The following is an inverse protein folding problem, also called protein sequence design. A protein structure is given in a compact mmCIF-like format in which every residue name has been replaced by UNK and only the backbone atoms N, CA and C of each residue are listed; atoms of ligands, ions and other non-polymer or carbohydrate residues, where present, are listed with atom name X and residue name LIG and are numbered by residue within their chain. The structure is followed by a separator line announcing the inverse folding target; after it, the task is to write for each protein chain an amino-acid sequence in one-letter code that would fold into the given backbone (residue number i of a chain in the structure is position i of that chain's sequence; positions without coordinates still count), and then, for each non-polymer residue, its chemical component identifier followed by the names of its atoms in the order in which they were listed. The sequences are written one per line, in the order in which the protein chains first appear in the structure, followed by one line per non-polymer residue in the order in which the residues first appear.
data_IF_132688837007
#
_entry.id   IF_132688837007
#
_cell.length_a   1.000
_cell.length_b   1.000
_cell.length_c   1.000
_cell.angle_alpha   90.00
_cell.angle_beta   90.00
_cell.angle_gamma   90.00
#
_symmetry.space_group_name_H-M   'P 1'
#
loop_
_entity.id
_entity.type
_entity.pdbx_description
1 polymer ?
#
# COMPACT_ATOMS: atom_id res chain seq x y z
N UNK A 1 5.59 35.51 -3.88
CA UNK A 1 5.96 34.29 -2.97
C UNK A 1 6.22 33.15 -4.30
N UNK A 2 7.40 32.47 -3.79
CA UNK A 2 8.24 31.62 -4.96
C UNK A 2 6.66 29.93 -5.23
N UNK A 3 6.61 29.62 -6.40
CA UNK A 3 6.01 28.51 -6.09
C UNK A 3 6.13 27.49 -5.10
N UNK A 4 7.68 26.89 -4.73
CA UNK A 4 7.96 26.07 -4.06
C UNK A 4 7.58 26.59 -2.64
N UNK A 5 7.88 28.23 -2.22
CA UNK A 5 6.74 28.36 -0.78
C UNK A 5 5.64 28.24 -0.42
N UNK A 6 4.72 28.94 -1.93
CA UNK A 6 3.52 27.89 -1.57
C UNK A 6 3.05 26.47 -1.99
N UNK A 7 3.41 26.17 -2.39
CA UNK A 7 2.92 24.40 -2.78
C UNK A 7 3.73 23.82 -0.79
N UNK A 8 4.95 24.60 -0.60
CA UNK A 8 5.43 24.03 0.98
C UNK A 8 3.63 24.43 2.14
N UNK A 9 3.60 25.23 1.87
CA UNK A 9 2.38 25.97 2.84
C UNK A 9 1.03 25.21 2.66
N UNK A 10 1.29 25.00 1.08
CA UNK A 10 -0.51 23.70 0.78
C UNK A 10 -0.01 22.41 1.66
N UNK A 11 1.25 22.26 1.35
CA UNK A 11 1.47 20.48 2.11
C UNK A 11 1.98 20.47 3.84
N UNK A 12 1.74 21.94 4.17
CA UNK A 12 1.86 21.39 5.57
C UNK A 12 0.50 21.45 6.42
N UNK A 13 0.60 20.58 7.38
CA UNK A 13 -0.29 20.09 8.02
C UNK A 13 -1.10 18.91 7.07
N UNK A 14 -0.83 18.24 6.20
CA UNK A 14 -1.28 17.49 4.77
C UNK A 14 -0.63 16.19 5.15
N UNK A 15 -1.75 15.01 5.20
CA UNK A 15 -1.28 13.34 5.00
C UNK A 15 0.30 13.27 4.49
N UNK A 16 1.17 14.05 3.57
CA UNK A 16 1.78 13.87 3.06
C UNK A 16 3.13 13.82 4.55
N UNK A 17 3.33 14.67 5.13
CA UNK A 17 3.65 14.77 6.59
C UNK A 17 3.92 13.88 7.35
N UNK A 18 2.68 13.40 7.90
CA UNK A 18 2.18 12.48 8.23
C UNK A 18 2.95 11.35 8.27
N UNK A 19 2.93 11.03 6.93
CA UNK A 19 3.25 9.79 6.33
C UNK A 19 5.14 9.86 6.32
N UNK A 20 5.80 11.14 5.92
CA UNK A 20 7.13 11.52 6.37
C UNK A 20 7.23 10.86 7.76
N UNK A 21 6.73 10.82 8.47
CA UNK A 21 7.49 10.77 10.13
C UNK A 21 6.78 9.19 10.59
N UNK A 22 5.93 8.63 9.07
CA UNK A 22 5.74 6.53 9.31
C UNK A 22 7.57 6.26 9.03
N UNK A 23 8.26 7.13 8.31
CA UNK A 23 9.88 6.15 8.58
C UNK A 23 9.96 6.09 10.22
N UNK A 24 10.21 6.99 10.98
CA UNK A 24 10.22 6.77 12.53
C UNK A 24 9.88 5.38 13.16
N UNK A 25 8.70 4.84 12.86
CA UNK A 25 7.83 4.03 12.97
C UNK A 25 8.78 3.07 12.24
N UNK A 26 8.87 2.94 11.15
CA UNK A 26 9.28 1.78 10.17
C UNK A 26 10.84 1.53 10.68
N UNK A 27 11.63 2.58 10.45
CA UNK A 27 12.87 2.20 11.49
C UNK A 27 12.93 1.87 12.71
N UNK A 28 12.05 1.99 13.63
CA UNK A 28 12.15 1.76 15.33
C UNK A 28 11.90 0.24 15.07
N UNK A 29 10.65 -0.10 14.32
CA UNK A 29 10.62 -1.65 14.06
C UNK A 29 11.26 -2.55 13.65
N UNK A 30 11.99 -1.92 12.46
CA UNK A 30 12.84 -2.94 11.37
C UNK A 30 14.23 -2.83 12.42
N UNK A 31 14.69 -1.83 13.32
CA UNK A 31 15.74 -2.32 14.17
C UNK A 31 15.57 -2.90 15.50
N UNK A 32 14.72 -2.37 15.86
CA UNK A 32 14.29 -3.89 16.91
C UNK A 32 13.88 -5.16 16.62
N UNK A 33 13.27 -5.80 15.25
CA UNK A 33 13.63 -6.85 14.58
C UNK A 33 15.51 -7.49 14.76
N UNK A 34 16.06 -6.40 14.06
CA UNK A 34 17.65 -6.58 13.87
C UNK A 34 18.14 -7.30 15.37
N UNK A 35 17.94 -6.23 16.17
CA UNK A 35 18.07 -6.39 17.58
C UNK A 35 17.69 -8.05 18.36
N UNK A 36 16.67 -8.71 17.83
CA UNK A 36 16.34 -9.72 18.36
C UNK A 36 16.99 -10.69 18.19
N UNK A 37 18.16 -10.73 16.43
CA UNK A 37 18.82 -11.64 15.77
C UNK A 37 20.24 -11.47 16.68
N UNK A 38 21.40 -11.88 16.00
CA UNK A 38 22.77 -11.36 16.49
C UNK A 38 23.34 -10.60 15.76
N UNK A 39 23.95 -9.17 16.51
CA UNK A 39 24.31 -7.85 15.77
C UNK A 39 25.17 -8.03 16.09
N UNK A 40 26.17 -8.55 14.99
CA UNK A 40 27.72 -8.92 14.90
C UNK A 40 28.38 -7.40 14.46
N UNK A 41 27.49 -6.63 13.48
CA UNK A 41 27.97 -5.52 12.74
C UNK A 41 26.79 -4.54 12.54
N UNK A 42 26.77 -3.31 11.66
CA UNK A 42 25.74 -2.70 11.50
C UNK A 42 25.37 -2.97 10.16
N UNK A 43 26.19 -3.83 9.43
CA UNK A 43 25.18 -4.26 7.97
C UNK A 43 23.97 -5.70 8.67
N UNK A 44 24.23 -6.27 9.81
CA UNK A 44 22.54 -6.68 9.97
C UNK A 44 21.51 -5.82 10.79
N UNK A 45 21.75 -5.03 10.72
CA UNK A 45 20.66 -3.86 11.04
C UNK A 45 20.02 -3.36 9.66
N UNK A 46 20.85 -3.56 8.53
CA UNK A 46 20.59 -3.36 6.91
C UNK A 46 19.21 -4.32 6.72
N UNK A 47 19.52 -6.12 7.19
CA UNK A 47 19.05 -6.82 6.33
C UNK A 47 17.22 -6.81 6.38
N UNK A 48 16.57 -6.04 7.76
CA UNK A 48 15.43 -5.73 7.27
C UNK A 48 14.86 -4.99 6.40
N UNK A 49 15.80 -3.54 6.75
CA UNK A 49 15.96 -2.96 5.22
C UNK A 49 15.91 -3.29 4.23
N UNK A 50 15.96 -4.67 3.43
CA UNK A 50 16.44 -4.78 2.14
C UNK A 50 15.21 -4.94 1.68
N UNK A 51 13.80 -5.38 2.39
CA UNK A 51 12.87 -5.44 2.12
C UNK A 51 12.12 -4.14 1.29
N UNK A 52 12.42 -2.59 2.29
CA UNK A 52 12.34 -1.15 1.29
C UNK A 52 12.97 -1.18 0.14
N UNK A 53 14.11 -2.03 0.21
CA UNK A 53 14.81 -1.98 -1.43
C UNK A 53 14.44 -2.80 -2.72
N UNK A 54 14.06 -3.69 -2.23
CA UNK A 54 13.93 -4.97 -2.98
C UNK A 54 12.00 -4.85 -3.60
N UNK A 55 11.14 -4.42 -2.69
CA UNK A 55 9.83 -4.47 -2.37
C UNK A 55 9.06 -3.15 -2.58
N UNK A 56 9.77 -2.10 -1.76
CA UNK A 56 8.83 -1.18 -1.42
C UNK A 56 9.06 0.32 -1.80
N UNK A 57 10.13 0.64 -1.87
CA UNK A 57 10.42 1.99 -2.13
C UNK A 57 10.03 2.76 -3.52
N UNK A 58 9.28 1.86 -4.45
CA UNK A 58 8.48 2.52 -5.46
C UNK A 58 6.79 2.45 -5.31
N UNK A 59 6.57 1.26 -4.81
CA UNK A 59 5.13 1.62 -3.88
C UNK A 59 4.67 2.76 -2.76
N UNK A 60 5.81 2.80 -2.21
CA UNK A 60 5.95 4.66 -1.20
C UNK A 60 6.41 5.67 -1.72
N UNK A 61 7.22 5.69 -2.50
CA UNK A 61 7.17 6.90 -3.89
C UNK A 61 6.10 7.48 -4.48
N UNK A 62 5.80 6.06 -4.89
CA UNK A 62 3.74 6.39 -5.82
C UNK A 62 3.17 7.01 -4.92
N UNK A 63 3.16 6.09 -3.50
CA UNK A 63 1.91 6.65 -2.13
C UNK A 63 2.33 8.30 -2.07
N UNK A 64 3.59 8.53 -1.75
CA UNK A 64 3.75 9.77 -1.46
C UNK A 64 3.26 10.63 -2.86
N UNK A 65 3.63 10.52 -4.16
CA UNK A 65 3.09 10.72 -5.09
C UNK A 65 1.83 11.34 -5.29
N UNK A 66 1.26 10.08 -5.02
CA UNK A 66 -0.03 10.59 -5.41
C UNK A 66 -1.08 10.86 -4.31
N UNK A 67 -0.72 11.17 -3.27
CA UNK A 67 -1.23 11.78 -2.32
C UNK A 67 -1.18 13.14 -2.69
N UNK A 68 0.16 13.82 -2.91
CA UNK A 68 0.14 14.97 -3.30
C UNK A 68 -0.57 15.73 -4.48
N UNK A 69 -0.50 14.43 -5.38
CA UNK A 69 -2.07 14.60 -6.81
C UNK A 69 -3.54 15.21 -6.77
N UNK A 70 -3.89 14.28 -5.47
CA UNK A 70 -4.81 13.97 -5.18
C UNK A 70 -5.54 14.79 -4.38
N UNK A 71 -4.73 15.63 -3.32
CA UNK A 71 -4.64 16.81 -2.72
C UNK A 71 -5.23 17.65 -3.64
N UNK A 72 -4.36 18.00 -4.86
CA UNK A 72 -4.54 19.19 -5.93
C UNK A 72 -5.61 18.68 -6.30
N UNK A 73 -6.50 17.42 -6.36
CA UNK A 73 -7.62 17.14 -7.63
C UNK A 73 -8.65 17.73 -6.49
N UNK A 74 -8.66 17.23 -5.10
CA UNK A 74 -9.90 17.53 -4.13
C UNK A 74 -10.21 19.06 -4.11
N UNK A 75 -8.90 20.38 -4.16
CA UNK A 75 -8.85 21.38 -4.04
C UNK A 75 -9.46 22.40 -5.65
N UNK A 76 -9.16 21.35 -6.38
CA UNK A 76 -9.83 21.82 -7.39
C UNK A 76 -11.26 21.71 -7.82
N UNK A 77 -11.82 20.10 -7.11
CA UNK A 77 -13.43 20.10 -7.50
C UNK A 77 -14.45 21.06 -6.33
N UNK A 78 -13.19 21.50 -5.03
CA UNK A 78 -13.79 22.25 -4.43
C UNK A 78 -13.87 23.70 -4.64
N UNK A 79 -13.44 24.41 -6.08
CA UNK A 79 -13.93 25.38 -6.60
C UNK A 79 -12.14 26.25 -5.77
N UNK A 80 -11.46 25.81 -5.44
CA UNK A 80 -10.11 26.97 -4.49
C UNK A 80 -9.06 27.17 -5.25
N UNK A 81 -8.99 26.76 -6.48
CA UNK A 81 -8.22 27.09 -7.50
C UNK A 81 -8.98 27.78 -8.57
N UNK A 82 -8.66 28.77 -8.45
CA UNK A 82 -9.65 29.74 -10.00
C UNK A 82 -8.28 30.41 -10.90
N UNK A 83 -7.19 30.49 -10.63
CA UNK A 83 -6.22 31.35 -11.28
C UNK A 83 -5.43 30.34 -11.69
N UNK A 84 -5.09 30.70 -13.46
CA UNK A 84 -4.05 30.31 -14.18
C UNK A 84 -2.72 30.43 -13.48
N UNK A 85 -2.20 29.73 -12.72
CA UNK A 85 -0.76 29.78 -12.42
C UNK A 85 0.17 29.33 -13.70
N UNK A 86 1.42 28.94 -13.64
CA UNK A 86 1.68 28.43 -14.49
C UNK A 86 2.43 26.84 -14.00
N UNK A 87 1.49 25.81 -15.01
CA UNK A 87 1.27 24.54 -14.39
C UNK A 87 2.33 24.01 -14.49
N UNK A 88 2.80 23.98 -14.92
CA UNK A 88 4.30 22.92 -15.33
C UNK A 88 5.28 23.71 -14.23
N UNK A 89 5.33 24.86 -13.54
CA UNK A 89 6.09 25.28 -12.33
C UNK A 89 5.68 24.85 -11.14
N UNK A 90 4.36 24.85 -10.98
CA UNK A 90 3.29 24.27 -9.76
C UNK A 90 3.83 22.60 -10.02
N UNK A 91 3.40 21.96 -10.42
CA UNK A 91 3.81 20.93 -10.98
C UNK A 91 5.70 20.68 -10.34
N UNK A 92 6.31 21.41 -11.10
CA UNK A 92 7.94 21.63 -10.05
C UNK A 92 7.81 21.10 -9.05
N UNK A 93 7.18 22.51 -8.40
CA UNK A 93 7.28 22.76 -6.77
C UNK A 93 6.56 21.62 -6.35
N UNK A 94 5.43 21.39 -6.91
CA UNK A 94 4.91 19.56 -6.13
C UNK A 94 5.75 18.89 -5.80
N UNK A 95 6.38 18.41 -6.81
CA UNK A 95 6.91 17.35 -7.05
C UNK A 95 8.47 17.37 -6.44
N UNK A 96 8.81 18.37 -6.01
CA UNK A 96 9.93 18.59 -5.38
C UNK A 96 9.62 18.56 -3.51
N UNK A 97 8.71 19.03 -3.46
CA UNK A 97 7.95 19.10 -2.13
C UNK A 97 7.51 17.47 -2.00
N UNK A 98 7.46 16.60 -2.94
CA UNK A 98 6.93 15.06 -2.34
C UNK A 98 8.63 14.83 -2.34
N UNK A 99 9.58 14.94 -3.32
CA UNK A 99 10.99 14.39 -3.13
C UNK A 99 11.53 14.76 -1.57
N UNK A 100 11.45 16.11 -0.76
CA UNK A 100 11.92 16.54 0.28
C UNK A 100 11.43 15.55 1.33
N UNK A 101 9.82 15.45 1.16
CA UNK A 101 9.16 14.51 2.56
C UNK A 101 9.34 13.01 2.06
N UNK A 102 9.80 12.64 0.97
CA UNK A 102 10.73 11.12 0.89
C UNK A 102 11.78 11.11 1.96
N UNK A 103 12.77 12.62 1.59
CA UNK A 103 14.08 12.75 2.28
C UNK A 103 13.88 12.35 3.51
N UNK A 104 12.66 13.50 4.04
CA UNK A 104 12.53 13.02 5.92
C UNK A 104 12.15 11.68 5.94
N UNK A 105 11.20 11.11 5.31
CA UNK A 105 10.87 9.56 5.57
C UNK A 105 11.55 8.91 5.98
N UNK A 106 12.94 8.61 4.92
CA UNK A 106 14.00 7.97 4.31
C UNK A 106 14.97 8.43 5.92
N UNK A 107 15.34 9.31 6.15
CA UNK A 107 16.02 10.00 7.16
C UNK A 107 15.20 9.52 8.67
N UNK A 108 14.18 9.49 8.98
CA UNK A 108 13.63 9.38 9.93
C UNK A 108 14.26 7.49 10.21
N UNK A 109 13.40 7.09 9.11
CA UNK A 109 13.42 5.28 8.96
C UNK A 109 15.30 4.95 9.18
N UNK A 110 16.34 5.41 8.20
CA UNK A 110 17.65 5.45 8.72
C UNK A 110 18.16 5.84 10.05
N UNK A 111 17.90 7.15 10.62
CA UNK A 111 18.36 7.63 11.58
C UNK A 111 18.45 6.48 13.06
N UNK A 112 17.30 5.77 12.84
CA UNK A 112 17.30 4.80 13.99
C UNK A 112 18.80 3.33 14.12
N UNK A 113 18.81 2.71 12.98
CA UNK A 113 19.28 1.87 12.78
C UNK A 113 20.99 2.79 12.83
N UNK A 114 21.13 3.77 12.25
CA UNK A 114 22.87 4.53 12.34
C UNK A 114 22.92 5.13 13.95
N UNK A 115 21.96 5.55 14.37
CA UNK A 115 21.95 5.41 15.85
C UNK A 115 22.24 4.17 17.12
N UNK A 116 21.58 3.06 16.72
CA UNK A 116 21.73 2.13 17.39
C UNK A 116 23.17 1.42 16.84
N UNK A 117 23.49 1.71 15.57
CA UNK A 117 25.06 1.41 15.45
C UNK A 117 26.32 2.01 16.04
N UNK A 118 25.93 3.41 16.51
CA UNK A 118 26.49 3.78 16.73
C UNK A 118 26.44 4.04 18.33
N UNK A 119 25.34 3.54 19.11
CA UNK A 119 25.55 3.48 20.41
C UNK A 119 25.91 1.91 21.17
N UNK A 120 25.81 0.99 19.96
CA UNK A 120 26.59 -0.23 19.93
C UNK A 120 28.00 0.03 19.89
N UNK A 121 28.36 0.62 19.18
CA UNK A 121 29.87 0.54 18.51
C UNK A 121 29.86 -0.18 17.64
N UNK A 122 28.74 -0.45 16.89
CA UNK A 122 29.24 -1.67 15.88
C UNK A 122 29.85 -0.79 14.53
N UNK A 123 30.89 -1.41 13.69
CA UNK A 123 31.31 -0.87 12.47
C UNK A 123 30.60 -0.92 11.40
N UNK A 124 30.50 0.31 10.63
CA UNK A 124 29.88 0.50 9.40
C UNK A 124 28.56 1.44 9.70
N UNK A 125 28.18 2.37 10.68
CA UNK A 125 27.30 3.45 10.78
C UNK A 125 27.37 4.21 9.22
N UNK A 126 28.18 4.84 8.83
CA UNK A 126 28.66 5.47 7.70
C UNK A 126 27.89 4.30 6.50
N UNK A 127 28.28 3.54 6.46
CA UNK A 127 27.45 2.57 5.50
C UNK A 127 26.38 3.02 5.50
N UNK A 128 25.40 2.13 6.68
CA UNK A 128 24.55 2.55 6.99
C UNK A 128 23.39 4.11 6.63
N UNK A 129 24.56 5.18 6.48
CA UNK A 129 23.98 6.31 6.10
C UNK A 129 23.62 6.86 4.64
N UNK A 130 25.21 5.74 4.19
CA UNK A 130 25.08 5.30 2.39
C UNK A 130 23.95 5.13 1.75
N UNK A 131 23.93 3.74 2.47
CA UNK A 131 22.46 3.25 2.22
C UNK A 131 21.20 4.12 1.80
N UNK A 132 21.04 4.82 3.35
CA UNK A 132 19.63 5.45 3.34
C UNK A 132 19.94 6.74 2.01
N UNK A 133 21.08 7.16 1.87
CA UNK A 133 20.90 8.44 0.42
C UNK A 133 20.77 7.49 -0.41
N UNK A 134 21.11 6.10 -0.95
CA UNK A 134 20.75 5.49 -2.04
C UNK A 134 19.45 4.92 -2.50
N UNK A 135 18.93 4.57 -1.42
CA UNK A 135 17.48 4.65 -1.47
C UNK A 135 16.48 5.64 -1.30
N UNK A 136 16.80 6.97 -0.75
CA UNK A 136 16.26 8.07 -0.95
C UNK A 136 16.27 8.64 -2.38
N UNK A 137 17.49 8.43 -3.54
CA UNK A 137 18.14 8.70 -4.87
C UNK A 137 16.71 7.83 -5.46
N UNK A 138 16.96 6.57 -4.99
CA UNK A 138 16.18 5.19 -6.21
C UNK A 138 14.32 5.75 -5.62
N UNK A 139 14.36 6.53 -5.07
CA UNK A 139 12.42 6.50 -4.85
C UNK A 139 12.52 7.61 -5.81
N UNK A 140 13.20 8.74 -6.08
CA UNK A 140 13.32 9.89 -6.72
C UNK A 140 12.02 9.84 -8.26
N UNK A 141 13.07 9.03 -8.98
CA UNK A 141 12.65 8.68 -10.23
C UNK A 141 10.86 8.11 -10.39
N UNK A 142 10.83 6.68 -9.52
CA UNK A 142 9.36 6.60 -9.43
C UNK A 142 8.42 7.36 -8.80
N UNK A 143 8.52 8.49 -7.96
CA UNK A 143 7.93 9.21 -7.64
C UNK A 143 7.35 10.22 -8.68
N UNK A 144 8.40 10.42 -9.26
CA UNK A 144 8.00 11.32 -10.72
C UNK A 144 7.17 10.80 -11.78
N UNK A 145 7.75 9.31 -12.00
CA UNK A 145 6.74 9.10 -13.12
C UNK A 145 5.48 8.22 -11.96
N UNK A 146 5.12 8.04 -10.69
CA UNK A 146 3.68 7.86 -10.06
C UNK A 146 3.24 9.19 -10.06
N UNK A 147 3.67 9.95 -9.61
CA UNK A 147 3.03 11.64 -9.99
C UNK A 147 2.25 12.05 -11.61
N UNK A 148 3.21 11.52 -12.64
CA UNK A 148 2.80 11.36 -14.20
C UNK A 148 1.43 10.35 -13.71
N UNK A 149 1.66 9.78 -14.04
CA UNK A 149 0.62 8.13 -13.89
C UNK A 149 -0.46 8.47 -12.96
N UNK A 150 -0.58 8.91 -11.72
CA UNK A 150 -1.76 9.11 -11.02
C UNK A 150 -2.80 10.27 -11.24
N UNK A 151 -2.30 11.07 -12.32
CA UNK A 151 -2.92 12.61 -13.18
C UNK A 151 -3.75 11.66 -14.58
N UNK A 152 -3.07 10.74 -15.18
CA UNK A 152 -3.79 10.14 -15.86
C UNK A 152 -4.56 9.20 -15.63
N UNK A 153 -3.97 8.18 -14.46
CA UNK A 153 -5.17 6.30 -14.15
C UNK A 153 -5.31 6.91 -12.90
N UNK A 154 -5.05 7.36 -11.97
CA UNK A 154 -5.38 7.32 -10.73
C UNK A 154 -4.19 6.68 -10.22
N UNK A 155 -4.58 7.06 -8.51
CA UNK A 155 -3.54 6.58 -7.50
C UNK A 155 -3.49 5.03 -7.44
N UNK A 156 -4.76 4.04 -7.40
CA UNK A 156 -4.62 2.85 -7.30
C UNK A 156 -3.54 1.70 -8.28
N UNK A 157 -4.08 2.33 -10.01
CA UNK A 157 -3.00 1.66 -10.81
C UNK A 157 -1.99 1.89 -10.62
N UNK A 158 -1.88 3.40 -10.33
CA UNK A 158 -0.45 3.64 -10.19
C UNK A 158 0.70 2.75 -8.84
N UNK A 159 -0.21 2.62 -7.85
CA UNK A 159 0.20 1.75 -6.72
C UNK A 159 0.81 0.38 -7.06
N UNK A 160 -0.38 -0.05 -8.35
CA UNK A 160 0.20 -1.19 -8.86
C UNK A 160 0.63 -1.79 -9.64
N UNK A 161 1.05 -0.43 -10.57
CA UNK A 161 2.35 -0.59 -11.57
C UNK A 161 3.43 0.11 -10.95
N UNK A 162 3.83 0.53 -9.57
CA UNK A 162 5.08 1.01 -8.84
C UNK A 162 5.29 -0.38 -7.80
N UNK A 163 4.31 -1.32 -7.59
CA UNK A 163 4.58 -2.54 -7.06
C UNK A 163 5.19 -3.79 -8.11
N UNK A 164 4.44 -3.40 -9.21
CA UNK A 164 5.67 -4.39 -10.27
C UNK A 164 6.50 -4.08 -10.94
N UNK A 165 6.48 -2.56 -10.80
CA UNK A 165 8.05 -2.01 -11.21
C UNK A 165 9.09 -2.04 -10.00
N UNK A 166 8.90 -2.19 -9.00
CA UNK A 166 10.00 -2.65 -8.28
C UNK A 166 10.02 -4.46 -8.08
N UNK A 167 9.17 -5.17 -8.05
CA UNK A 167 9.53 -6.55 -7.77
C UNK A 167 9.30 -7.06 -8.98
N UNK A 168 8.66 -7.07 -9.94
CA UNK A 168 9.05 -7.93 -11.40
C UNK A 168 10.12 -7.41 -11.96
N UNK A 169 10.39 -6.00 -12.16
CA UNK A 169 11.76 -5.40 -12.89
C UNK A 169 13.13 -5.31 -12.08
N UNK A 170 12.74 -5.77 -10.46
CA UNK A 170 13.77 -5.21 -9.93
C UNK A 170 14.39 -6.86 -10.03
N UNK A 171 14.11 -8.07 -9.89
CA UNK A 171 14.34 -8.94 -9.75
C UNK A 171 15.46 -9.33 -10.92
N UNK A 172 15.16 -8.63 -12.14
CA UNK A 172 16.23 -8.39 -12.54
C UNK A 172 18.05 -8.02 -12.44
N UNK A 173 17.96 -7.38 -11.62
CA UNK A 173 19.12 -6.67 -10.96
C UNK A 173 20.16 -7.27 -10.90
N UNK A 174 20.13 -8.70 -10.77
CA UNK A 174 21.40 -9.47 -10.73
C UNK A 174 22.09 -10.20 -12.04
N UNK A 175 21.06 -9.72 -13.19
CA UNK A 175 21.43 -10.40 -14.27
C UNK A 175 22.55 -9.45 -15.38
N UNK A 176 23.61 -10.02 -15.84
CA UNK A 176 24.70 -8.87 -16.50
C UNK A 176 23.65 -7.78 -17.73
N UNK A 177 22.57 -7.76 -17.97
CA UNK A 177 21.83 -6.64 -19.14
C UNK A 177 20.92 -5.97 -17.36
N UNK A 178 21.36 -5.82 -16.16
CA UNK A 178 20.15 -5.20 -15.44
C UNK A 178 20.33 -3.68 -15.57
N UNK A 179 21.43 -2.87 -16.18
CA UNK A 179 21.49 -1.58 -17.16
C UNK A 179 20.02 -1.60 -17.96
N UNK A 180 19.84 -2.28 -19.11
CA UNK A 180 18.42 -2.13 -19.31
C UNK A 180 17.76 -2.12 -19.05
N UNK A 181 17.24 -1.97 -17.80
CA UNK A 181 16.19 -2.27 -16.88
C UNK A 181 15.85 -1.37 -16.06
N UNK A 182 15.35 -0.06 -16.15
CA UNK A 182 15.25 1.04 -15.21
C UNK A 182 14.37 0.53 -13.82
N UNK A 183 13.84 -0.55 -13.69
CA UNK A 183 13.20 -0.97 -12.53
C UNK A 183 14.23 -1.68 -11.71
N UNK A 184 15.77 -2.13 -12.16
CA UNK A 184 17.05 -2.52 -11.70
C UNK A 184 18.06 -1.33 -10.75
N UNK A 185 17.57 -0.73 -11.84
CA UNK A 185 18.73 0.36 -11.18
C UNK A 185 18.79 0.78 -10.05
N UNK A 186 17.89 1.32 -9.23
CA UNK A 186 17.54 1.76 -7.64
C UNK A 186 17.85 0.81 -6.83
N UNK A 187 17.36 -0.71 -7.18
CA UNK A 187 18.09 -2.02 -6.06
C UNK A 187 19.44 -2.25 -6.44
N UNK A 188 19.96 -1.53 -7.46
CA UNK A 188 21.79 -2.07 -7.88
C UNK A 188 22.19 -1.50 -7.65
N UNK A 189 21.80 -0.12 -6.96
CA UNK A 189 22.58 1.36 -6.41
C UNK A 189 22.67 0.77 -4.71
N UNK A 190 21.44 -0.06 -4.63
CA UNK A 190 21.85 -0.24 -2.98
C UNK A 190 22.48 -1.38 -2.38
N UNK A 191 21.88 -2.25 -2.95
CA UNK A 191 21.77 -4.31 -2.72
C UNK A 191 23.62 -4.36 -2.19
N UNK A 192 24.48 -3.94 -3.36
CA UNK A 192 25.71 -4.30 -3.42
C UNK A 192 26.18 -4.06 -1.79
N UNK A 193 25.80 -2.65 -1.67
CA UNK A 193 26.56 -1.72 -0.41
C UNK A 193 25.77 -1.83 0.78
N UNK A 194 24.70 -3.24 0.15
CA UNK A 194 23.96 -3.74 1.83
C UNK A 194 24.64 -5.22 1.91
N UNK A 195 25.48 -5.30 0.88
CA UNK A 195 25.87 -7.06 0.75
C UNK A 195 25.05 -8.05 0.75
N UNK A 196 23.90 -7.85 -0.09
CA UNK A 196 22.85 -8.46 -0.07
C UNK A 196 21.99 -8.92 -1.47
N UNK A 197 21.60 -10.24 -1.66
CA UNK A 197 20.61 -10.50 -3.02
C UNK A 197 19.86 -9.70 -2.87
N UNK A 198 19.20 -9.75 -4.06
CA UNK A 198 17.45 -9.46 -4.10
C UNK A 198 16.44 -10.13 -3.68
N UNK A 199 16.92 -11.21 -3.44
CA UNK A 199 15.74 -12.19 -2.57
C UNK A 199 16.08 -12.56 -0.68
N UNK A 200 17.36 -11.06 -0.30
CA UNK A 200 17.94 -10.85 1.08
C UNK A 200 18.37 -11.96 1.90
N UNK A 201 19.28 -12.65 0.73
CA UNK A 201 20.10 -13.77 1.32
C UNK A 201 21.45 -12.82 1.22
N UNK A 202 22.48 -12.65 2.38
CA UNK A 202 23.57 -12.35 2.18
C UNK A 202 24.62 -12.64 0.59
N UNK A 203 25.26 -11.50 0.28
CA UNK A 203 26.09 -11.81 -1.00
C UNK A 203 27.72 -12.75 -0.73
N UNK A 204 27.37 -13.59 -1.65
CA UNK A 204 28.88 -14.19 -1.47
C UNK A 204 30.15 -13.74 -1.73
N UNK A 205 31.32 -13.87 -1.77
CA UNK A 205 32.52 -12.59 -2.47
C UNK A 205 32.82 -13.32 -4.09
N UNK A 206 32.20 -14.33 -4.18
CA UNK A 206 31.88 -14.84 -5.94
C UNK A 206 30.92 -14.34 -6.48
N UNK A 207 30.32 -13.58 -5.80
CA UNK A 207 29.24 -12.68 -6.66
C UNK A 207 29.45 -11.94 -7.45
N UNK A 208 28.68 -11.47 -8.71
CA UNK A 208 29.05 -10.47 -9.67
C UNK A 208 28.87 -8.98 -9.02
N UNK A 209 27.95 -9.08 -7.68
CA UNK A 209 28.09 -7.47 -7.28
C UNK A 209 28.77 -7.40 -6.25
N UNK A 210 29.45 -8.60 -6.00
CA UNK A 210 30.49 -8.22 -4.76
C UNK A 210 31.68 -7.59 -4.63
N UNK A 211 32.03 -6.07 -4.64
CA UNK A 211 32.92 -4.92 -4.87
C UNK A 211 32.52 -4.10 -6.44
N UNK A 212 31.89 -3.84 -6.22
CA UNK A 212 30.81 -3.70 -7.59
C UNK A 212 30.89 -1.96 -7.37
N UNK A 213 30.92 -1.10 -8.38
CA UNK A 213 31.27 0.03 -7.92
C UNK A 213 29.98 0.56 -8.23
N UNK A 214 29.49 1.90 -7.33
CA UNK A 214 27.90 2.30 -7.41
C UNK A 214 28.13 3.34 -8.33
N UNK A 215 29.00 3.56 -8.95
CA UNK A 215 28.65 5.10 -10.03
C UNK A 215 28.18 4.63 -11.23
N UNK A 216 28.18 3.08 -11.85
CA UNK A 216 27.14 3.07 -12.94
C UNK A 216 25.25 3.04 -12.84
N UNK A 217 24.84 2.39 -11.44
CA UNK A 217 24.13 2.66 -11.18
C UNK A 217 23.29 3.66 -10.55
N UNK A 218 24.27 4.53 -9.99
CA UNK A 218 24.05 6.31 -9.39
C UNK A 218 23.75 6.49 -10.88
N UNK A 219 24.62 6.57 -11.76
CA UNK A 219 24.08 7.23 -12.91
C UNK A 219 23.12 7.43 -13.33
N UNK A 220 22.77 6.14 -13.51
CA UNK A 220 21.51 5.25 -14.32
C UNK A 220 19.96 5.46 -13.44
N UNK A 221 20.14 5.49 -12.09
CA UNK A 221 19.52 5.82 -10.71
C UNK A 221 19.06 7.63 -10.95
N UNK A 222 20.14 8.44 -11.45
CA UNK A 222 20.15 9.57 -11.60
C UNK A 222 19.26 10.23 -12.77
N UNK A 223 19.30 9.37 -14.00
CA UNK A 223 18.86 9.31 -15.13
C UNK A 223 17.16 9.11 -15.33
N UNK A 224 17.33 8.47 -14.13
CA UNK A 224 15.77 7.85 -13.80
C UNK A 224 15.09 8.83 -13.37
N UNK A 225 15.79 9.81 -11.85
CA UNK A 225 15.58 10.49 -11.22
C UNK A 225 14.85 11.75 -12.32
N UNK A 226 15.66 12.11 -12.87
CA UNK A 226 15.52 13.08 -14.46
C UNK A 226 14.32 12.87 -15.10
N UNK A 227 14.53 11.51 -15.75
CA UNK A 227 13.04 11.29 -16.58
C UNK A 227 11.57 11.26 -15.83
N UNK A 228 11.51 11.06 -14.45
CA UNK A 228 10.64 11.10 -13.63
C UNK A 228 10.19 12.75 -13.62
N UNK A 229 10.99 13.44 -13.28
CA UNK A 229 10.97 15.04 -13.32
C UNK A 229 10.04 15.35 -14.16
N UNK A 230 10.60 15.09 -15.37
CA UNK A 230 10.16 15.50 -16.46
C UNK A 230 8.92 14.86 -16.97
N UNK A 231 8.92 13.93 -16.30
CA UNK A 231 7.19 13.21 -16.55
C UNK A 231 6.52 13.99 -15.94
N UNK A 232 7.20 14.40 -14.21
CA UNK A 232 5.71 14.68 -13.61
C UNK A 232 6.04 16.19 -13.78
N UNK A 233 6.58 17.09 -14.69
CA UNK A 233 6.09 18.48 -14.80
C UNK A 233 5.48 18.21 -16.18
N UNK A 234 5.85 17.88 -17.37
CA UNK A 234 4.93 17.67 -18.77
C UNK A 234 3.73 16.97 -18.83
N UNK A 235 3.79 16.16 -17.82
CA UNK A 235 2.22 15.55 -18.19
C UNK A 235 1.08 16.19 -17.98
N UNK A 236 0.12 16.36 -18.96
CA UNK A 236 -1.11 16.98 -18.14
C UNK A 236 -1.66 15.93 -17.26
N UNK A 237 -2.89 16.45 -17.30
CA UNK A 237 -4.04 15.84 -16.18
C UNK A 237 -5.12 15.83 -17.49
N UNK A 238 -5.53 14.03 -17.27
CA UNK A 238 -6.44 13.79 -18.13
C UNK A 238 -7.78 14.21 -17.94
N UNK A 239 -8.28 15.48 -18.62
CA UNK A 239 -10.04 15.79 -18.38
C UNK A 239 -10.58 14.84 -18.63
N UNK A 240 -11.32 13.88 -19.58
CA UNK A 240 -11.71 12.85 -19.28
C UNK A 240 -11.68 11.88 -18.62
N UNK A 241 -12.75 11.19 -18.17
CA UNK A 241 -12.68 10.13 -17.14
C UNK A 241 -12.45 9.20 -18.25
N UNK A 242 -11.94 8.26 -17.98
CA UNK A 242 -11.65 7.20 -18.86
C UNK A 242 -13.28 6.11 -19.16
N UNK A 243 -14.18 6.36 -17.85
CA UNK A 243 -15.68 5.60 -17.83
C UNK A 243 -16.04 7.17 -17.48
N UNK A 244 -16.69 7.46 -18.91
CA UNK A 244 -17.37 8.40 -18.43
C UNK A 244 -19.30 7.62 -19.04
N UNK A 245 -19.53 7.44 -17.96
CA UNK A 245 -20.93 6.59 -17.32
C UNK A 245 -21.68 7.84 -17.69
N UNK A 246 -22.56 8.02 -18.82
CA UNK A 246 -23.52 8.82 -19.23
C UNK A 246 -24.32 8.94 -18.37
N UNK A 247 -24.28 9.72 -17.38
CA UNK A 247 -25.37 10.40 -16.76
C UNK A 247 -25.67 11.37 -16.97
N UNK A 248 -26.91 11.01 -18.22
CA UNK A 248 -27.78 12.03 -18.17
C UNK A 248 -28.70 11.87 -17.37
N UNK A 249 -28.29 12.62 -16.08
CA UNK A 249 -29.11 13.42 -15.24
C UNK A 249 -29.37 14.49 -15.68
N UNK A 250 -30.33 15.13 -16.76
CA UNK A 250 -31.79 15.71 -17.08
C UNK A 250 -31.97 15.94 -15.70
N UNK A 251 -31.57 17.11 -14.93
CA UNK A 251 -32.03 17.62 -14.06
C UNK A 251 -33.57 17.69 -14.60
N UNK A 252 -34.59 16.67 -14.04
CA UNK A 252 -36.07 16.93 -14.11
C UNK A 252 -36.17 17.95 -13.70
N UNK A 253 -37.24 18.93 -13.77
CA UNK A 253 -37.45 19.73 -13.47
C UNK A 253 -38.20 19.05 -12.16
N UNK A 254 -38.16 19.68 -10.93
CA UNK A 254 -38.96 19.57 -9.42
C UNK A 254 -40.51 19.11 -9.94
N UNK A 255 -40.77 17.49 -10.45
CA UNK A 255 -41.85 16.99 -10.32
C UNK A 255 -42.92 18.03 -9.23
N UNK A 256 -44.40 18.44 -9.87
CA UNK A 256 -45.40 18.47 -8.81
C UNK A 256 -44.89 17.34 -7.74
N UNK A 257 -45.06 18.04 -6.55
CA UNK A 257 -45.26 17.03 -5.34
C UNK A 257 -46.46 15.78 -5.42
N UNK A 258 -46.30 15.00 -6.01
CA UNK A 258 -47.29 13.99 -6.10
C UNK A 258 -47.05 13.26 -4.73
N UNK A 259 -48.29 12.31 -4.53
CA UNK A 259 -48.93 11.49 -3.63
C UNK A 259 -48.11 11.34 -2.76
N UNK A 260 -47.79 11.26 -1.50
CA UNK A 260 -46.92 10.62 -0.59
C UNK A 260 -46.75 9.22 -0.66
N UNK A 261 -45.29 9.04 -1.47
CA UNK A 261 -44.97 7.77 -2.36
C UNK A 261 -44.90 6.61 -0.50
N UNK A 262 -45.61 5.76 -0.34
CA UNK A 262 -45.56 5.13 0.40
C UNK A 262 -44.04 4.38 0.98
N UNK A 263 -44.06 4.66 2.42
CA UNK A 263 -43.01 4.28 2.64
C UNK A 263 -42.50 2.88 2.30
N UNK A 264 -41.65 2.50 1.63
CA UNK A 264 -41.32 1.14 1.53
C UNK A 264 -40.98 0.37 2.48
N UNK A 265 -41.63 -0.94 3.33
CA UNK A 265 -41.51 -1.43 4.02
C UNK A 265 -40.04 -1.79 4.43
N UNK A 266 -39.62 -1.87 5.85
CA UNK A 266 -38.69 -2.54 6.26
C UNK A 266 -38.05 -3.43 5.71
N UNK A 267 -37.42 -3.31 4.34
CA UNK A 267 -36.41 -4.43 3.37
C UNK A 267 -35.07 -5.21 4.63
N UNK A 268 -35.28 -6.32 4.31
CA UNK A 268 -34.70 -7.38 4.92
C UNK A 268 -33.16 -7.63 4.79
N UNK A 269 -32.72 -7.98 5.69
CA UNK A 269 -31.15 -8.03 5.18
C UNK A 269 -30.33 -8.43 4.02
N UNK A 270 -31.09 -9.30 3.59
CA UNK A 270 -30.81 -9.48 2.01
C UNK A 270 -31.04 -8.74 0.73
N UNK A 271 -31.78 -7.51 1.07
CA UNK A 271 -32.06 -6.42 0.47
C UNK A 271 -30.58 -5.13 0.61
N UNK A 272 -30.72 -5.07 2.08
CA UNK A 272 -29.85 -4.38 2.21
C UNK A 272 -28.29 -5.19 1.53
N UNK A 273 -27.71 -6.26 1.63
CA UNK A 273 -26.91 -6.88 1.20
C UNK A 273 -26.73 -7.15 -0.44
N UNK A 274 -28.00 -7.21 -1.12
CA UNK A 274 -27.66 -7.05 -2.67
C UNK A 274 -27.86 -5.29 -3.01
N UNK A 275 -28.05 -4.03 -2.11
CA UNK A 275 -27.75 -2.64 -2.32
C UNK A 275 -26.03 -2.53 -2.19
N UNK A 276 -25.46 -3.16 -1.25
CA UNK A 276 -24.35 -3.38 -1.38
C UNK A 276 -23.46 -3.90 -2.75
N UNK A 277 -24.18 -5.09 -2.53
CA UNK A 277 -23.32 -5.40 -4.02
C UNK A 277 -23.60 -5.05 -5.33
N UNK A 278 -25.08 -4.21 -5.11
CA UNK A 278 -24.86 -3.04 -6.57
C UNK A 278 -23.99 -1.87 -6.83
N UNK A 279 -23.98 -1.62 -5.83
CA UNK A 279 -23.01 -0.31 -5.13
C UNK A 279 -21.39 -0.76 -5.40
N UNK A 280 -20.89 -2.21 -5.29
CA UNK A 280 -19.75 -2.45 -5.32
C UNK A 280 -19.62 -2.63 -6.25
N UNK A 281 -20.32 -2.77 -7.54
CA UNK A 281 -20.11 -3.26 -8.97
C UNK A 281 -19.71 -1.96 -9.50
N UNK A 282 -18.26 -2.68 -9.62
CA UNK A 282 -17.15 -1.68 -10.66
C UNK A 282 -16.47 -2.57 -11.73
N UNK A 283 -16.38 -1.93 -12.67
CA UNK A 283 -15.55 -2.35 -13.34
C UNK A 283 -14.03 -2.38 -12.50
N UNK A 284 -13.67 -1.62 -11.97
CA UNK A 284 -11.97 -1.64 -10.98
C UNK A 284 -12.21 -2.92 -10.40
N UNK A 285 -13.19 -3.02 -9.77
CA UNK A 285 -13.38 -4.31 -8.62
C UNK A 285 -13.36 -5.55 -9.50
N UNK A 286 -13.73 -5.43 -10.74
CA UNK A 286 -14.11 -6.90 -11.18
C UNK A 286 -12.64 -6.97 -12.21
N UNK A 287 -12.11 -5.65 -12.52
CA UNK A 287 -10.54 -5.78 -13.30
C UNK A 287 -9.50 -6.27 -12.07
N UNK A 288 -9.65 -5.98 -10.40
CA UNK A 288 -8.97 -6.46 -9.47
C UNK A 288 -8.98 -7.40 -9.07
N UNK A 289 -10.13 -8.55 -8.96
CA UNK A 289 -10.45 -9.56 -9.13
C UNK A 289 -10.26 -10.85 -10.37
N UNK A 290 -10.12 -10.30 -11.69
CA UNK A 290 -9.72 -10.99 -12.66
C UNK A 290 -8.25 -10.79 -12.81
N UNK A 291 -7.38 -10.11 -12.61
CA UNK A 291 -5.76 -9.49 -12.22
C UNK A 291 -5.74 -10.62 -11.14
N UNK A 292 -6.67 -10.67 -10.22
CA UNK A 292 -6.02 -11.67 -8.89
C UNK A 292 -6.00 -13.24 -9.51
N UNK A 293 -7.07 -13.52 -10.02
CA UNK A 293 -7.59 -14.98 -10.55
C UNK A 293 -6.28 -15.17 -11.43
N UNK A 294 -5.93 -14.40 -12.61
CA UNK A 294 -4.67 -14.34 -13.33
C UNK A 294 -3.85 -14.44 -12.85
N UNK A 295 -3.34 -13.98 -11.58
CA UNK A 295 -1.59 -14.12 -11.11
C UNK A 295 -1.80 -15.46 -9.94
N UNK A 296 -2.79 -15.92 -9.88
CA UNK A 296 -3.41 -17.47 -9.22
C UNK A 296 -2.97 -18.29 -10.19
N UNK A 297 -3.36 -18.10 -10.99
CA UNK A 297 -3.44 -18.91 -12.29
C UNK A 297 -1.93 -19.48 -12.90
N UNK A 298 -1.50 -18.38 -13.27
CA UNK A 298 -0.37 -18.61 -13.37
C UNK A 298 0.92 -18.89 -12.24
N UNK A 299 0.34 -18.74 -11.18
CA UNK A 299 1.34 -18.83 -9.82
C UNK A 299 1.00 -20.75 -9.62
N UNK A 300 0.27 -21.47 -10.40
CA UNK A 300 0.01 -22.67 -10.85
C UNK A 300 1.47 -23.50 -11.20
N UNK A 301 1.95 -22.78 -12.09
CA UNK A 301 3.63 -23.32 -12.64
C UNK A 301 4.68 -23.60 -11.31
N UNK A 302 4.76 -22.85 -10.35
CA UNK A 302 5.49 -22.91 -9.03
C UNK A 302 5.01 -23.79 -8.08
N UNK A 303 6.33 -23.92 -7.35
CA UNK A 303 6.32 -25.11 -6.26
C UNK A 303 4.65 -24.45 -4.98
N UNK A 304 4.27 -25.19 -4.23
CA UNK A 304 3.65 -24.79 -3.54
C UNK A 304 3.67 -24.06 -2.59
N UNK A 305 5.30 -23.92 -1.64
CA UNK A 305 5.67 -22.88 -0.73
C UNK A 305 5.62 -21.82 -1.78
N UNK A 306 6.16 -21.63 -2.92
CA UNK A 306 6.46 -20.36 -3.39
C UNK A 306 5.16 -19.21 -3.24
N UNK A 307 4.09 -20.57 -3.70
CA UNK A 307 2.36 -19.83 -4.20
C UNK A 307 1.68 -19.23 -2.70
N UNK A 308 1.78 -20.07 -1.88
CA UNK A 308 1.31 -19.91 -0.64
C UNK A 308 2.50 -18.67 0.07
N UNK A 309 3.81 -18.36 -0.23
CA UNK A 309 4.26 -17.55 -0.09
C UNK A 309 3.50 -16.03 -0.77
N UNK A 310 3.86 -15.90 -2.08
CA UNK A 310 3.15 -14.78 -2.59
C UNK A 310 2.16 -14.97 -2.48
N UNK A 311 1.04 -15.69 -2.48
CA UNK A 311 -0.48 -15.18 -1.77
C UNK A 311 -0.82 -14.78 -0.33
N UNK A 312 0.27 -14.93 0.89
CA UNK A 312 0.41 -14.41 2.04
C UNK A 312 0.98 -13.45 2.30
N UNK A 313 2.16 -12.90 1.61
CA UNK A 313 3.14 -11.55 2.10
C UNK A 313 2.66 -10.50 0.56
N UNK A 314 1.75 -11.01 -0.57
CA UNK A 314 2.00 -10.05 -1.57
C UNK A 314 0.06 -9.71 -1.42
N UNK A 315 -0.78 -10.68 -2.19
CA UNK A 315 -1.75 -10.61 -2.77
C UNK A 315 -2.89 -10.57 -1.38
N UNK A 316 -2.59 -11.46 -0.66
CA UNK A 316 -3.78 -11.01 0.77
C UNK A 316 -3.55 -9.68 1.44
N UNK A 317 -2.09 -9.29 1.96
CA UNK A 317 -2.42 -7.78 2.71
C UNK A 317 -2.51 -6.72 1.89
N UNK A 318 -2.08 -6.58 1.03
CA UNK A 318 -2.38 -5.97 -0.33
C UNK A 318 -3.81 -5.68 -1.13
N UNK A 319 -4.48 -6.68 -1.08
CA UNK A 319 -5.81 -6.86 -1.29
C UNK A 319 -6.65 -6.50 -0.05
N UNK A 320 -6.42 -6.80 0.89
CA UNK A 320 -7.36 -6.46 1.82
C UNK A 320 -6.93 -5.13 2.64
N UNK A 321 -6.19 -4.41 2.23
CA UNK A 321 -5.90 -3.18 1.90
C UNK A 321 -7.02 -2.19 1.35
N UNK A 322 -6.37 -2.60 0.10
CA UNK A 322 -7.10 -2.12 -1.39
C UNK A 322 -8.49 -2.12 -1.71
N UNK A 323 -9.15 -3.35 -1.31
CA UNK A 323 -10.64 -3.57 -1.06
C UNK A 323 -11.44 -2.40 -1.12
N UNK A 324 -11.68 -2.24 0.45
CA UNK A 324 -12.22 -1.32 1.41
C UNK A 324 -11.68 0.25 0.28
N UNK A 325 -10.68 0.56 0.28
CA UNK A 325 -10.44 1.91 -0.50
C UNK A 325 -11.19 1.97 -1.87
N UNK A 326 -11.37 1.30 -2.65
CA UNK A 326 -12.12 0.95 -4.13
C UNK A 326 -13.78 1.10 -3.63
N UNK A 327 -13.99 0.80 -2.77
CA UNK A 327 -15.94 0.18 -2.48
C UNK A 327 -16.31 1.53 -1.49
N UNK A 328 -15.83 2.20 -0.30
CA UNK A 328 -15.83 2.52 0.34
C UNK A 328 -16.26 4.41 0.12
N UNK A 329 -15.59 5.01 -0.61
CA UNK A 329 -15.99 6.46 -1.58
C UNK A 329 -16.90 6.29 -2.17
N UNK A 330 -17.44 5.16 -2.21
CA UNK A 330 -18.64 5.31 -3.70
C UNK A 330 -19.94 5.21 -2.65
N UNK A 331 -20.03 4.06 -2.03
CA UNK A 331 -21.01 4.05 -0.62
C UNK A 331 -21.26 4.87 0.35
N UNK A 332 -19.93 6.08 0.46
CA UNK A 332 -19.87 7.11 1.12
C UNK A 332 -21.35 8.38 1.31
N UNK A 333 -21.48 8.35 0.19
CA UNK A 333 -22.12 9.46 -0.42
C UNK A 333 -23.97 9.39 0.09
N UNK A 334 -23.97 7.54 0.09
CA UNK A 334 -25.41 7.34 0.00
C UNK A 334 -25.10 6.71 1.30
N UNK A 335 -24.34 6.69 2.38
CA UNK A 335 -24.18 5.96 3.33
C UNK A 335 -25.46 6.06 4.53
N UNK A 336 -25.81 7.26 4.71
CA UNK A 336 -26.95 8.12 6.11
C UNK A 336 -28.37 7.43 5.53
N UNK A 337 -28.55 7.50 4.02
CA UNK A 337 -29.79 7.38 3.25
C UNK A 337 -29.56 5.77 3.94
N UNK A 338 -29.51 4.47 3.37
CA UNK A 338 -28.83 3.53 3.46
C UNK A 338 -28.80 3.03 5.25
N UNK A 339 -28.67 3.84 6.09
CA UNK A 339 -28.75 3.28 7.26
C UNK A 339 -30.15 3.74 7.58
N UNK A 340 -31.10 4.69 7.06
CA UNK A 340 -32.16 5.16 7.27
C UNK A 340 -33.15 3.59 6.75
N UNK A 341 -33.02 3.80 5.71
CA UNK A 341 -33.64 2.59 5.05
C UNK A 341 -33.47 0.67 5.68
N UNK A 342 -32.10 0.97 5.88
CA UNK A 342 -31.62 -0.62 6.35
C UNK A 342 -30.67 -0.53 7.50
N UNK A 343 -31.15 -0.74 8.61
CA UNK A 343 -31.03 -0.50 10.31
C UNK A 343 -29.43 -1.48 9.84
N UNK A 344 -29.97 -2.38 9.70
CA UNK A 344 -28.52 -3.69 9.24
C UNK A 344 -27.56 -3.27 8.15
N UNK A 345 -27.25 -2.48 7.55
CA UNK A 345 -26.35 -2.26 6.02
C UNK A 345 -25.12 -2.02 6.69
N UNK A 346 -24.68 -2.09 7.99
CA UNK A 346 -23.81 -1.94 8.02
C UNK A 346 -22.79 -3.73 8.65
N UNK A 347 -24.06 -4.41 9.08
CA UNK A 347 -23.09 -6.21 9.22
C UNK A 347 -23.74 -6.54 7.68
N UNK A 348 -24.68 -6.11 6.87
CA UNK A 348 -24.53 -6.19 5.11
C UNK A 348 -23.03 -6.14 4.85
N UNK A 349 -22.15 -4.64 5.04
CA UNK A 349 -21.57 -4.69 4.59
C UNK A 349 -20.54 -5.23 4.56
N UNK A 350 -20.37 -5.45 6.22
CA UNK A 350 -18.85 -6.92 6.67
C UNK A 350 -19.08 -7.72 5.88
N UNK A 351 -20.47 -8.24 6.10
CA UNK A 351 -20.77 -9.72 5.32
C UNK A 351 -20.28 -10.09 3.69
N UNK A 352 -20.62 -8.75 3.33
CA UNK A 352 -20.49 -8.88 1.86
C UNK A 352 -18.63 -8.66 1.30
N UNK A 353 -18.08 -7.72 2.32
CA UNK A 353 -16.44 -7.38 2.23
C UNK A 353 -16.13 -9.12 2.42
N UNK A 354 -16.48 -9.68 3.92
CA UNK A 354 -16.21 -11.22 4.22
C UNK A 354 -16.23 -12.02 3.06
N UNK A 355 -17.68 -12.04 2.60
CA UNK A 355 -17.93 -13.34 1.20
C UNK A 355 -16.94 -13.13 -0.25
N UNK A 356 -16.13 -11.76 -0.49
CA UNK A 356 -15.43 -11.55 -1.73
C UNK A 356 -14.09 -11.68 -0.85
N UNK A 357 -13.44 -11.63 0.20
CA UNK A 357 -12.00 -12.39 0.70
C UNK A 357 -12.09 -13.63 1.00
N UNK A 358 -13.33 -14.45 1.50
CA UNK A 358 -13.35 -15.58 1.51
C UNK A 358 -13.02 -16.56 0.28
N UNK A 359 -13.89 -15.94 -0.76
CA UNK A 359 -13.97 -16.51 -1.66
C UNK A 359 -12.58 -16.50 -2.61
N UNK A 360 -11.50 -15.33 -2.37
CA UNK A 360 -10.45 -15.04 -2.98
C UNK A 360 -9.10 -16.49 -2.39
N UNK A 361 -9.68 -16.74 -0.87
CA UNK A 361 -8.83 -17.01 0.18
C UNK A 361 -8.50 -18.39 0.01
N UNK A 362 -10.67 -18.94 -0.40
CA UNK A 362 -10.49 -20.76 -0.53
C UNK A 362 -9.85 -20.37 -1.90
N UNK A 363 -10.07 -20.06 -2.97
CA UNK A 363 -9.37 -20.00 -4.48
C UNK A 363 -8.37 -20.40 -4.20
N UNK A 364 -7.59 -19.76 -3.24
CA UNK A 364 -5.84 -19.51 -3.52
C UNK A 364 -5.68 -20.45 -2.26
N UNK A 365 -6.37 -21.51 -1.50
CA UNK A 365 -6.46 -22.85 -1.12
C UNK A 365 -6.08 -23.72 -1.95
N UNK A 366 -7.18 -23.64 -2.52
CA UNK A 366 -7.11 -24.77 -3.63
C UNK A 366 -5.96 -24.46 -4.66
N UNK A 367 -5.82 -23.36 -5.11
CA UNK A 367 -4.32 -23.41 -6.26
C UNK A 367 -3.33 -24.24 -5.04
N UNK A 368 -2.90 -23.27 -3.81
CA UNK A 368 -2.01 -23.80 -3.31
C UNK A 368 -1.88 -25.81 -2.41
N UNK A 369 -3.35 -26.13 -3.02
CA UNK A 369 -3.36 -27.37 -2.18
C UNK A 369 -3.73 -27.90 -1.14
N UNK A 370 -3.91 -26.60 0.02
CA UNK A 370 -3.92 -26.92 1.08
C UNK A 370 -5.13 -26.01 1.38
N UNK A 371 -6.21 -26.44 2.25
CA UNK A 371 -7.26 -26.42 2.69
C UNK A 371 -6.68 -26.26 4.74
N UNK A 372 -6.17 -25.72 5.09
CA UNK A 372 -5.32 -25.56 6.30
C UNK A 372 -4.74 -23.89 5.86
N UNK A 373 -4.25 -23.73 4.38
CA UNK A 373 -3.69 -22.57 4.39
C UNK A 373 -5.00 -21.98 3.73
N UNK A 374 -5.77 -22.23 2.99
CA UNK A 374 -7.43 -21.87 2.59
C UNK A 374 -8.21 -20.99 3.69
N UNK A 375 -8.14 -22.01 5.24
CA UNK A 375 -9.06 -21.50 5.92
C UNK A 375 -8.34 -20.12 7.05
N UNK A 376 -7.09 -20.78 7.39
CA UNK A 376 -6.19 -19.77 7.57
C UNK A 376 -6.15 -18.24 7.34
N UNK A 377 -6.08 -18.40 5.72
CA UNK A 377 -6.24 -17.26 4.85
C UNK A 377 -7.45 -16.27 4.64
N UNK A 378 -8.32 -16.96 5.16
CA UNK A 378 -9.92 -16.48 5.50
C UNK A 378 -10.22 -15.83 6.85
N UNK A 379 -9.48 -16.07 7.28
CA UNK A 379 -9.66 -15.53 8.93
C UNK A 379 -8.51 -14.20 8.45
N UNK A 380 -7.08 -14.24 8.82
CA UNK A 380 -6.33 -13.34 8.15
C UNK A 380 -6.96 -12.34 7.45
N UNK A 381 -7.29 -12.46 6.11
CA UNK A 381 -7.76 -11.56 5.16
C UNK A 381 -8.87 -11.30 5.96
N UNK A 382 -9.92 -11.39 6.35
CA UNK A 382 -11.15 -10.71 6.68
C UNK A 382 -11.34 -9.78 7.95
N UNK A 383 -10.41 -10.25 8.86
CA UNK A 383 -9.42 -9.47 10.01
C UNK A 383 -8.85 -8.07 9.61
N UNK A 384 -7.96 -8.51 8.69
CA UNK A 384 -7.18 -7.30 7.65
C UNK A 384 -8.20 -6.59 7.06
N UNK A 385 -9.11 -7.23 6.33
CA UNK A 385 -10.01 -6.37 5.52
C UNK A 385 -10.71 -5.36 5.95
N UNK A 386 -11.34 -6.28 7.41
CA UNK A 386 -12.17 -4.89 8.20
C UNK A 386 -11.87 -4.11 8.69
N UNK A 387 -10.67 -4.24 9.69
CA UNK A 387 -9.36 -3.39 9.73
C UNK A 387 -9.05 -2.47 9.04
N UNK A 388 -8.97 -2.18 8.09
CA UNK A 388 -9.07 -1.82 6.55
C UNK A 388 -10.08 -0.75 6.72
N UNK A 389 -11.31 -1.08 6.20
CA UNK A 389 -12.39 -0.44 6.38
C UNK A 389 -12.58 -0.05 7.46
N UNK A 390 -11.97 -0.30 8.91
CA UNK A 390 -12.18 0.30 9.84
C UNK A 390 -11.18 1.90 9.54
N UNK A 391 -9.99 1.81 9.06
CA UNK A 391 -9.50 3.21 8.61
C UNK A 391 -9.86 3.75 7.37
N UNK A 392 -10.55 3.09 6.74
CA UNK A 392 -10.83 3.75 5.71
C UNK A 392 -11.83 4.51 6.07
N UNK A 393 -12.99 4.16 6.90
CA UNK A 393 -13.91 5.01 7.21
C UNK A 393 -14.24 6.27 7.87
N UNK A 394 -12.56 6.14 9.28
CA UNK A 394 -12.70 6.82 10.23
C UNK A 394 -11.21 7.99 9.79
N UNK A 395 -10.29 7.35 9.18
CA UNK A 395 -9.19 8.23 8.48
C UNK A 395 -8.96 8.63 7.31
N UNK A 396 -9.57 7.77 5.84
CA UNK A 396 -9.86 7.94 4.53
C UNK A 396 -8.76 6.77 4.12
N UNK A 397 -8.69 6.76 2.84
CA UNK A 397 -8.56 5.87 1.54
C UNK A 397 -6.60 5.94 2.28
N UNK A 398 -6.15 7.50 2.25
CA UNK A 398 -4.83 7.21 2.20
C UNK A 398 -4.32 6.63 3.63
N UNK A 399 -4.63 6.76 4.91
CA UNK A 399 -4.39 5.80 5.80
C UNK A 399 -4.52 4.56 5.79
N UNK A 400 -5.49 3.97 5.06
CA UNK A 400 -5.98 2.57 4.73
C UNK A 400 -4.47 1.86 4.17
N UNK A 401 -4.22 2.97 2.91
CA UNK A 401 -2.70 2.40 1.88
C UNK A 401 -1.28 2.73 2.74
N UNK A 402 -1.48 3.20 3.48
CA UNK A 402 0.06 3.73 4.74
C UNK A 402 -0.20 2.36 5.46
N UNK A 403 -1.28 2.01 5.95
CA UNK A 403 -1.13 1.06 7.00
C UNK A 403 -1.20 -0.42 6.01
N UNK A 404 -1.60 -0.33 5.30
CA UNK A 404 -1.17 -1.94 4.14
C UNK A 404 0.09 -1.86 3.76
N UNK A 405 0.94 -0.97 3.21
CA UNK A 405 2.55 -1.08 3.10
C UNK A 405 3.16 -1.50 4.55
N UNK A 406 2.81 -0.53 5.38
CA UNK A 406 3.05 -1.00 6.52
C UNK A 406 3.31 -2.50 7.24
N UNK A 407 1.64 -3.31 7.18
CA UNK A 407 1.43 -4.16 7.91
C UNK A 407 2.19 -5.06 6.54
N UNK A 408 1.96 -5.02 5.41
CA UNK A 408 2.49 -6.05 4.36
C UNK A 408 4.58 -5.86 4.85
N UNK A 409 4.96 -4.84 4.88
CA UNK A 409 6.48 -4.92 5.36
C UNK A 409 6.82 -5.47 6.80
N UNK A 410 6.13 -5.47 7.28
CA UNK A 410 6.02 -6.34 8.66
C UNK A 410 5.65 -7.96 8.82
N UNK A 411 4.94 -7.69 7.86
CA UNK A 411 4.55 -9.67 7.79
C UNK A 411 5.75 -10.26 7.26
N UNK A 412 6.31 -9.46 5.83
CA UNK A 412 7.23 -10.29 5.07
C UNK A 412 8.59 -10.44 6.15
N UNK A 413 8.89 -9.48 6.59
CA UNK A 413 10.11 -9.05 7.90
C UNK A 413 9.92 -9.99 8.91
N UNK A 414 8.54 -10.46 9.82
CA UNK A 414 8.06 -11.33 10.65
C UNK A 414 8.14 -12.54 9.77
N UNK A 415 7.35 -12.75 8.44
CA UNK A 415 7.00 -14.30 8.56
C UNK A 415 7.69 -15.21 7.06
N UNK A 416 9.04 -14.27 6.62
CA UNK A 416 10.04 -14.69 6.53
C UNK A 416 11.44 -15.11 6.49
N UNK A 417 11.70 -14.85 7.56
CA UNK A 417 13.04 -14.99 8.45
C UNK A 417 12.66 -15.96 10.00
N UNK A 418 13.98 -16.24 10.37
CA UNK A 418 14.19 -16.64 12.30
C UNK A 418 12.85 -16.36 12.49
N UNK A 419 12.57 -15.01 12.23
CA UNK A 419 11.21 -14.56 13.15
C UNK A 419 10.50 -15.27 13.48
N UNK A 420 10.26 -16.03 12.51
CA UNK A 420 8.77 -16.54 12.41
C UNK A 420 8.96 -17.55 13.52
N UNK A 421 10.11 -18.20 13.92
CA UNK A 421 9.72 -19.27 15.02
C UNK A 421 10.04 -18.60 16.38
N UNK A 422 10.02 -16.89 16.54
CA UNK A 422 10.18 -16.31 17.48
C UNK A 422 8.20 -16.07 17.96
N UNK A 423 8.09 -15.50 19.12
CA UNK A 423 6.45 -15.60 19.61
C UNK A 423 5.98 -14.02 18.40
N UNK A 424 7.07 -13.82 17.69
CA UNK A 424 6.39 -12.08 16.84
C UNK A 424 5.78 -12.57 15.86
N UNK A 425 5.42 -14.26 15.50
CA UNK A 425 4.89 -14.29 14.74
C UNK A 425 2.94 -14.21 14.39
N UNK A 426 2.96 -14.24 15.69
CA UNK A 426 1.33 -13.91 16.43
C UNK A 426 0.92 -12.89 15.29
N UNK A 427 2.24 -11.67 15.41
CA UNK A 427 2.07 -9.99 15.05
C UNK A 427 1.24 -9.92 13.49
N UNK A 428 2.24 -10.79 12.68
CA UNK A 428 2.24 -11.09 11.63
C UNK A 428 0.74 -11.91 10.69
N UNK A 429 -0.22 -10.96 11.12
CA UNK A 429 -1.59 -11.58 10.67
C UNK A 429 -1.84 -12.21 8.47
N UNK A 430 -0.73 -11.24 8.14
CA UNK A 430 -0.86 -11.93 6.86
C UNK A 430 -0.02 -13.56 6.64
N UNK A 431 0.57 -13.41 7.45
CA UNK A 431 2.11 -14.61 7.57
C UNK A 431 1.32 -16.06 7.93
N UNK A 432 0.11 -15.67 8.61
CA UNK A 432 -0.08 -17.27 9.92
C UNK A 432 -0.92 -18.34 8.16
N UNK A 433 -0.95 -18.11 7.26
CA UNK A 433 -1.28 -19.41 6.78
C UNK A 433 0.39 -20.07 6.18
N UNK A 434 1.18 -19.45 6.37
CA UNK A 434 2.21 -20.00 5.87
C UNK A 434 3.00 -20.50 6.90
N UNK A 435 3.07 -19.49 8.16
CA UNK A 435 4.05 -19.79 9.83
C UNK A 435 2.71 -20.57 10.79
N UNK A 436 1.59 -20.35 10.60
CA UNK A 436 0.79 -20.99 11.31
C UNK A 436 0.73 -22.65 11.41
N UNK A 437 1.75 -23.72 11.84
CA UNK A 437 1.80 -25.13 11.69
C UNK A 437 2.05 -26.09 12.96
N UNK A 438 1.26 -27.06 12.62
CA UNK A 438 0.75 -27.78 14.28
C UNK A 438 0.08 -26.97 15.15
N UNK A 439 0.57 -26.92 16.31
CA UNK A 439 -0.23 -26.55 17.43
C UNK A 439 -0.39 -24.57 17.26
N UNK A 440 0.44 -24.20 16.41
CA UNK A 440 -0.32 -23.18 16.05
C UNK A 440 -1.04 -22.33 15.77
N UNK A 441 -1.54 -23.78 14.68
CA UNK A 441 -2.75 -23.30 14.15
C UNK A 441 -3.77 -22.41 14.84
N UNK A 442 -4.07 -22.95 16.28
CA UNK A 442 -5.19 -23.05 17.35
C UNK A 442 -5.23 -21.84 17.90
N UNK A 443 -3.61 -21.29 17.81
CA UNK A 443 -3.51 -20.20 18.29
C UNK A 443 -3.71 -18.98 17.34
N UNK A 444 -3.81 -19.30 16.24
CA UNK A 444 -4.01 -17.98 15.08
C UNK A 444 -5.60 -17.84 15.47
N UNK A 445 -6.27 -19.33 15.22
CA UNK A 445 -7.78 -19.64 15.35
C UNK A 445 -8.23 -18.76 16.20
N UNK A 446 -7.37 -18.92 17.60
CA UNK A 446 -8.44 -18.08 18.79
C UNK A 446 -8.13 -17.08 18.95
N UNK A 447 -6.42 -16.56 18.52
CA UNK A 447 -6.05 -14.93 17.84
C UNK A 447 -6.96 -14.38 16.62
N UNK A 448 -6.95 -14.88 15.83
CA UNK A 448 -8.06 -14.46 14.94
C UNK A 448 -9.63 -14.34 15.40
N UNK A 449 -10.11 -14.70 16.24
CA UNK A 449 -11.56 -14.75 16.74
C UNK A 449 -11.44 -14.01 18.06
N UNK A 450 -10.59 -13.50 17.96
CA UNK A 450 -10.71 -12.02 19.23
C UNK A 450 -10.04 -10.89 18.30
N UNK A 451 -9.67 -10.74 17.30
CA UNK A 451 -9.26 -9.73 16.45
C UNK A 451 -10.51 -9.17 15.66
N UNK A 452 -11.14 -10.39 15.02
CA UNK A 452 -12.34 -10.27 14.35
C UNK A 452 -13.33 -9.34 15.32
N UNK A 453 -13.51 -10.06 16.17
CA UNK A 453 -14.35 -9.20 17.50
C UNK A 453 -14.21 -7.88 17.96
N UNK A 454 -13.06 -7.68 17.71
CA UNK A 454 -12.37 -5.97 18.44
C UNK A 454 -12.95 -5.34 17.06
N UNK A 455 -12.27 -5.88 15.98
CA UNK A 455 -12.24 -5.17 15.00
C UNK A 455 -13.94 -4.76 13.94
N UNK A 456 -14.92 -5.84 14.43
CA UNK A 456 -16.14 -5.97 14.10
C UNK A 456 -16.45 -4.69 15.01
N UNK A 457 -16.65 -4.81 16.51
CA UNK A 457 -16.88 -3.67 17.46
C UNK A 457 -16.50 -2.25 16.48
N UNK A 458 -15.37 -2.38 16.71
CA UNK A 458 -14.98 -0.77 16.14
C UNK A 458 -15.78 -0.46 15.02
N UNK A 459 -15.15 -1.19 14.34
CA UNK A 459 -16.05 -0.54 12.91
C UNK A 459 -17.66 -0.62 12.79
N UNK A 460 -18.44 -0.91 13.67
CA UNK A 460 -19.40 -0.87 14.06
C UNK A 460 -19.98 0.67 14.38
N UNK A 461 -18.84 0.63 16.11
CA UNK A 461 -18.94 1.78 16.24
C UNK A 461 -18.65 3.58 15.57
N UNK A 462 -17.47 2.89 15.06
CA UNK A 462 -17.25 4.36 13.59
C UNK A 462 -18.66 4.46 12.35
N UNK A 463 -19.05 3.21 12.34
CA UNK A 463 -19.87 3.12 11.08
C UNK A 463 -21.44 3.96 11.71
N UNK A 464 -21.64 3.45 12.95
CA UNK A 464 -22.89 4.24 13.82
C UNK A 464 -22.55 6.23 14.03
N UNK A 465 -21.10 6.22 14.34
CA UNK A 465 -20.96 7.77 14.31
C UNK A 465 -21.20 8.68 12.81
N UNK A 466 -21.31 8.18 12.10
CA UNK A 466 -21.36 8.72 10.75
C UNK A 466 -23.00 8.65 10.24
N UNK A 467 -23.89 9.35 11.50
CA UNK A 467 -25.39 9.09 11.79
C UNK A 467 -25.86 10.63 11.69
N UNK A 468 -26.51 11.11 10.55
CA UNK A 468 -26.84 12.46 10.40
C UNK A 468 -27.39 12.85 11.85
N UNK A 469 -26.83 13.93 12.30
CA UNK A 469 -27.63 14.72 13.58
C UNK A 469 -28.79 15.01 13.44
N UNK A 470 -29.64 14.85 13.81
CA UNK A 470 -31.18 14.87 13.86
C UNK A 470 -30.70 16.43 14.29
N UNK A 471 -31.17 17.13 13.28
CA UNK A 471 -31.20 18.74 13.88
C UNK A 471 -32.67 18.47 13.68
#
# INVERSE_FOLDING_TARGET
MSLLRAEWIRAKGSTLWWLAGAGLLLGLLLTAFSLVGDVGSAKSLLYPQGLLVTGMAAPVAALFAGLAENRERDTRAGGTLWRPGSYTGTRAARITVVWLALAVFVILDFVVPVAAALVFGLDGAAQVALVAAFVWLGMLGPAGLAAAATRRVGLLPTLVAAFVFTIELGYFVERSWWWCNPGAWPARLALPTMEMHFNLLPLEETSPMAGESPFPALALTLLLAAAGFVAAVLTPRRTRPIFRRRTTHEVAAPAPAGPAIPRPARTGFVSAWKGVARAGRMPSLSMVLVLTALVLLLATRYPADVRQALFAYAILPVGAGVLPTLVWPRIRPAWALMQVEHPRVGVALMSWFTSIVALVCLLAGAVAGSARFGVLAVIAGTVLTLAALAVTVGFGVMWTLAATILVTIVSVTIGGDVLAESFLWIAAVPAWPVTATGPRVWVALAVGAILLAAVVVVLLRVLRGMRPVRR
#
